data_IF_667953420058
#
_entry.id   IF_667953420058
#
_cell.length_a   1.000
_cell.length_b   1.000
_cell.length_c   1.000
_cell.angle_alpha   90.00
_cell.angle_beta   90.00
_cell.angle_gamma   90.00
#
_symmetry.space_group_name_H-M   'P 1'
#
loop_
_entity.id
_entity.type
_entity.pdbx_description
1 polymer ?
#
# COMPACT_ATOMS: atom_id res chain seq x y z
N UNK A 1 -36.41 -13.66 -3.59
CA UNK A 1 -35.05 -13.35 -3.68
C UNK A 1 -34.56 -13.26 -4.66
N UNK A 2 -34.11 -11.77 -5.19
CA UNK A 2 -33.47 -11.49 -5.86
C UNK A 2 -32.09 -11.78 -6.05
N UNK A 3 -31.40 -12.24 -6.82
CA UNK A 3 -30.40 -12.81 -6.86
C UNK A 3 -29.37 -11.30 -7.74
N UNK A 4 -28.27 -10.88 -6.98
CA UNK A 4 -27.85 -9.68 -7.60
C UNK A 4 -26.28 -10.73 -8.33
N UNK A 5 -26.09 -10.47 -9.55
CA UNK A 5 -24.44 -10.85 -9.82
C UNK A 5 -23.28 -9.69 -9.64
N UNK A 6 -22.35 -9.75 -8.92
CA UNK A 6 -21.13 -8.64 -9.13
C UNK A 6 -20.12 -9.01 -9.76
N UNK A 7 -19.80 -8.18 -10.60
CA UNK A 7 -18.44 -8.56 -11.56
C UNK A 7 -17.67 -7.73 -11.10
N UNK A 8 -16.43 -7.79 -11.35
CA UNK A 8 -15.34 -6.83 -11.11
C UNK A 8 -15.03 -6.42 -12.76
N UNK A 9 -14.51 -5.00 -13.02
CA UNK A 9 -14.15 -4.49 -13.75
C UNK A 9 -13.36 -3.31 -13.97
N UNK A 10 -13.06 -2.60 -14.58
CA UNK A 10 -11.82 -1.54 -14.80
C UNK A 10 -12.64 -0.36 -15.85
N UNK A 11 -11.95 0.99 -15.36
CA UNK A 11 -12.87 2.01 -16.51
C UNK A 11 -11.59 2.13 -17.56
N UNK A 12 -11.84 2.09 -18.45
CA UNK A 12 -11.29 2.67 -19.89
C UNK A 12 -11.85 2.91 -20.80
N UNK A 13 -10.90 4.48 -20.77
CA UNK A 13 -11.99 5.64 -22.30
C UNK A 13 -13.16 6.07 -21.56
N UNK A 14 -13.85 6.07 -20.08
CA UNK A 14 -15.04 6.27 -19.83
C UNK A 14 -16.06 5.07 -20.27
N UNK A 15 -15.12 3.37 -20.62
CA UNK A 15 -16.07 2.32 -20.32
C UNK A 15 -15.67 1.71 -19.27
N UNK A 16 -16.84 1.08 -18.96
CA UNK A 16 -16.62 -0.20 -18.02
C UNK A 16 -15.83 -1.36 -18.27
N UNK A 17 -14.86 -2.16 -18.36
CA UNK A 17 -14.27 -3.15 -19.10
C UNK A 17 -14.61 -4.23 -18.04
N UNK A 18 -15.12 -5.34 -18.04
CA UNK A 18 -14.91 -6.64 -17.44
C UNK A 18 -14.22 -7.46 -17.40
N UNK A 19 -13.30 -7.58 -16.28
CA UNK A 19 -12.65 -8.32 -16.48
C UNK A 19 -12.53 -10.23 -16.39
N UNK A 20 -13.17 -10.70 -16.11
CA UNK A 20 -13.60 -12.55 -16.17
C UNK A 20 -14.17 -12.62 -17.38
N UNK A 21 -14.14 -11.70 -18.53
CA UNK A 21 -14.99 -11.91 -20.38
C UNK A 21 -15.98 -12.37 -19.98
N UNK A 22 -16.93 -11.79 -18.85
CA UNK A 22 -18.63 -12.10 -18.73
C UNK A 22 -19.52 -11.38 -19.74
N UNK A 23 -20.05 -11.77 -20.55
CA UNK A 23 -21.22 -11.46 -21.25
C UNK A 23 -22.40 -10.73 -21.17
N UNK A 24 -22.77 -10.13 -20.84
CA UNK A 24 -24.08 -9.51 -20.39
C UNK A 24 -25.20 -9.33 -21.36
N UNK A 25 -26.14 -10.21 -21.62
CA UNK A 25 -27.40 -10.24 -22.53
C UNK A 25 -27.71 -8.32 -22.88
N UNK A 26 -27.64 -8.53 -24.50
CA UNK A 26 -27.95 -7.02 -25.08
C UNK A 26 -29.01 -6.25 -23.96
N UNK A 27 -29.10 -5.01 -23.53
CA UNK A 27 -30.67 -4.23 -23.01
C UNK A 27 -30.56 -4.51 -21.60
N UNK A 28 -29.88 -5.64 -20.78
CA UNK A 28 -29.62 -5.45 -19.04
C UNK A 28 -28.83 -3.97 -18.24
N UNK A 29 -30.02 -3.64 -17.80
CA UNK A 29 -29.73 -2.79 -16.95
C UNK A 29 -28.73 -2.75 -15.56
N UNK A 30 -27.89 -2.42 -15.83
CA UNK A 30 -26.69 -2.64 -14.94
C UNK A 30 -27.00 -1.89 -14.10
N UNK A 31 -26.20 -1.40 -12.32
CA UNK A 31 -25.86 -0.58 -11.80
C UNK A 31 -24.42 -1.00 -11.76
N UNK A 32 -23.55 0.22 -11.48
CA UNK A 32 -22.10 0.47 -11.33
C UNK A 32 -22.41 1.18 -10.17
N UNK A 33 -21.34 0.49 -9.37
CA UNK A 33 -20.43 0.79 -7.74
C UNK A 33 -19.18 1.05 -8.20
N UNK A 34 -18.78 2.21 -7.65
CA UNK A 34 -17.50 2.05 -7.14
C UNK A 34 -16.53 1.50 -6.12
N UNK A 35 -16.23 0.77 -6.61
CA UNK A 35 -15.41 -0.06 -5.65
C UNK A 35 -13.87 0.61 -5.04
N UNK A 36 -13.73 1.21 -4.06
CA UNK A 36 -12.56 1.74 -3.61
C UNK A 36 -11.42 0.38 -3.74
N UNK A 37 -10.87 0.84 -4.93
CA UNK A 37 -9.66 -0.06 -6.01
C UNK A 37 -8.47 -0.51 -4.62
N UNK A 38 -9.37 -2.01 -4.28
CA UNK A 38 -8.18 -2.47 -3.79
C UNK A 38 -6.85 -2.67 -4.94
N UNK A 39 -5.59 -2.05 -4.96
CA UNK A 39 -4.66 -1.43 -5.40
C UNK A 39 -4.16 -3.23 -6.03
N UNK A 40 -4.79 -3.88 -6.59
CA UNK A 40 -4.95 -4.41 -7.87
C UNK A 40 -4.16 -3.53 -9.45
N UNK A 41 -4.22 -2.61 -9.11
CA UNK A 41 -3.33 -2.05 -10.93
C UNK A 41 -1.77 -2.37 -10.62
N UNK A 42 -1.49 -2.96 -11.93
CA UNK A 42 0.05 -2.85 -11.69
C UNK A 42 0.55 -1.77 -11.70
N UNK A 43 1.69 -2.23 -10.56
CA UNK A 43 2.60 -1.03 -9.67
C UNK A 43 3.06 -0.46 -11.14
N UNK A 44 2.39 0.73 -11.55
CA UNK A 44 2.74 2.02 -12.73
C UNK A 44 2.94 3.35 -11.93
N UNK A 45 3.00 2.96 -10.90
CA UNK A 45 3.84 3.80 -9.45
C UNK A 45 4.77 2.66 -9.07
N UNK A 46 6.42 2.90 -9.09
CA UNK A 46 7.20 1.84 -8.80
C UNK A 46 7.46 2.47 -7.24
N UNK A 47 6.65 0.92 -6.97
CA UNK A 47 6.86 1.33 -5.05
C UNK A 47 7.83 1.00 -4.87
N UNK A 48 8.46 2.58 -4.09
CA UNK A 48 9.68 2.74 -3.63
C UNK A 48 10.42 1.35 -2.46
N UNK A 49 11.23 1.37 -3.41
CA UNK A 49 12.03 0.08 -2.46
C UNK A 49 12.38 0.42 -1.20
N UNK A 50 12.75 -0.75 -0.11
CA UNK A 50 13.04 -0.08 0.90
C UNK A 50 14.37 0.15 1.13
N UNK A 51 15.05 0.77 0.02
CA UNK A 51 16.56 1.41 0.16
C UNK A 51 15.29 3.14 -0.74
N UNK A 52 15.30 3.19 -1.12
CA UNK A 52 14.37 4.36 -2.06
C UNK A 52 13.43 4.66 0.01
N UNK A 53 13.28 4.25 0.68
CA UNK A 53 12.30 4.43 1.80
C UNK A 53 12.80 4.87 2.71
N UNK A 54 13.90 4.21 2.89
CA UNK A 54 15.55 4.39 4.09
C UNK A 54 16.84 5.26 3.36
N UNK A 55 16.87 5.69 2.42
CA UNK A 55 18.10 6.29 2.19
C UNK A 55 18.14 7.45 2.98
N UNK A 56 17.49 8.58 3.15
CA UNK A 56 16.73 9.42 4.10
C UNK A 56 17.59 9.30 5.51
N UNK A 57 17.75 8.13 6.14
CA UNK A 57 17.82 7.87 7.55
C UNK A 57 18.95 7.12 7.46
N UNK A 58 19.71 6.73 6.60
CA UNK A 58 20.91 5.99 5.97
C UNK A 58 21.85 6.91 6.87
N UNK A 59 23.19 6.38 7.58
CA UNK A 59 24.18 7.30 8.15
C UNK A 59 23.91 8.22 8.83
N UNK A 60 22.61 9.04 9.22
CA UNK A 60 22.34 10.45 9.97
C UNK A 60 22.87 10.02 11.11
N UNK A 61 22.99 8.88 11.64
CA UNK A 61 23.70 8.86 12.91
C UNK A 61 24.72 8.63 13.32
N UNK A 62 25.70 10.05 13.37
CA UNK A 62 26.85 10.04 13.24
C UNK A 62 27.42 10.79 14.91
N UNK A 63 28.74 10.10 15.32
CA UNK A 63 29.56 10.65 16.82
C UNK A 63 28.33 9.71 17.74
N UNK A 64 28.08 8.97 17.75
CA UNK A 64 27.07 8.42 18.85
C UNK A 64 27.74 6.73 19.33
N UNK A 65 27.42 7.13 21.01
CA UNK A 65 28.53 5.53 21.61
C UNK A 65 28.09 3.97 20.79
N UNK A 66 28.73 3.41 20.72
CA UNK A 66 28.62 2.05 20.05
C UNK A 66 27.38 1.45 20.33
N UNK A 67 27.53 1.97 21.93
CA UNK A 67 26.24 0.81 22.92
C UNK A 67 24.92 1.56 23.06
N UNK A 68 24.61 2.94 22.24
CA UNK A 68 23.61 3.65 22.67
C UNK A 68 22.29 2.94 22.03
N UNK A 69 22.11 2.12 21.09
CA UNK A 69 20.97 1.38 21.19
C UNK A 69 20.38 0.06 22.00
N UNK A 70 21.61 -0.35 22.88
CA UNK A 70 21.43 -1.14 23.58
C UNK A 70 21.22 -0.38 25.12
N UNK A 71 21.71 0.92 25.69
CA UNK A 71 21.93 1.75 26.63
C UNK A 71 20.70 3.26 26.16
N UNK A 72 19.74 3.32 25.60
CA UNK A 72 18.87 4.44 24.90
C UNK A 72 18.83 5.68 25.90
N UNK A 73 17.72 4.55 27.11
CA UNK A 73 17.75 5.59 28.48
C UNK A 73 19.00 5.99 29.14
N UNK A 74 20.22 5.70 29.36
CA UNK A 74 21.31 6.58 29.81
C UNK A 74 21.76 7.38 28.79
N UNK A 75 22.20 7.35 27.11
CA UNK A 75 22.09 8.59 26.76
C UNK A 75 21.14 9.32 26.18
N UNK A 76 19.50 9.50 26.45
CA UNK A 76 19.01 10.45 26.69
C UNK A 76 18.26 11.01 28.11
N UNK A 77 18.35 10.18 28.66
CA UNK A 77 18.03 10.31 30.27
C UNK A 77 18.67 10.48 31.61
N UNK A 78 19.66 9.66 31.32
CA UNK A 78 20.82 9.76 32.11
C UNK A 78 20.80 8.80 33.29
N UNK A 79 19.65 7.63 32.84
CA UNK A 79 19.59 6.45 33.94
C UNK A 79 21.17 5.68 33.79
N UNK A 80 21.13 5.08 35.00
CA UNK A 80 22.59 3.77 34.98
C UNK A 80 22.39 3.32 33.34
N UNK A 81 23.55 3.10 33.05
CA UNK A 81 23.90 1.75 32.25
C UNK A 81 23.34 0.33 32.27
N UNK A 82 22.66 -0.02 31.54
CA UNK A 82 22.30 -1.74 31.22
C UNK A 82 23.15 -2.91 31.63
N UNK A 83 23.74 -3.80 32.89
CA UNK A 83 24.30 -4.49 32.92
C UNK A 83 24.82 -5.74 31.88
#
# INVERSE_FOLDING_TARGET
MEKFMTFQGHMKNGVVHLDDGVTLPEGAAVRVELTLARSNAPATEETPTLYDSLEPFIGKAEGLPADMSINLDHYLYGTPKRA
#
